data_IF_379722782647
#
_entry.id   IF_379722782647
#
_cell.length_a   1.000
_cell.length_b   1.000
_cell.length_c   1.000
_cell.angle_alpha   90.00
_cell.angle_beta   90.00
_cell.angle_gamma   90.00
#
_symmetry.space_group_name_H-M   'P 1'
#
loop_
_entity.id
_entity.type
_entity.pdbx_description
1 polymer ?
#
# COMPACT_ATOMS: atom_id res chain seq x y z
N UNK A 1 -14.51 -5.84 -14.37
CA UNK A 1 -12.91 -6.59 -14.47
C UNK A 1 -12.77 -7.34 -12.79
N UNK A 2 -11.62 -8.09 -12.39
CA UNK A 2 -11.84 -9.36 -11.46
C UNK A 2 -10.51 -8.99 -10.87
N UNK A 3 -11.02 -8.19 -9.47
CA UNK A 3 -9.96 -8.74 -8.10
C UNK A 3 -9.40 -10.23 -7.53
N UNK A 4 -8.37 -10.52 -7.29
CA UNK A 4 -8.34 -12.06 -7.08
C UNK A 4 -8.65 -12.08 -5.40
N UNK A 5 -9.35 -13.40 -5.12
CA UNK A 5 -9.36 -13.99 -3.83
C UNK A 5 -8.07 -13.27 -2.99
N UNK A 6 -7.23 -13.66 -3.31
CA UNK A 6 -5.91 -12.56 -2.53
C UNK A 6 -6.45 -11.15 -2.29
N UNK A 7 -6.39 -10.64 -3.18
CA UNK A 7 -6.55 -9.18 -3.11
C UNK A 7 -7.50 -8.57 -2.56
N UNK A 8 -8.57 -9.60 -2.55
CA UNK A 8 -9.67 -9.28 -1.63
C UNK A 8 -9.49 -9.00 -0.17
N UNK A 9 -9.44 -10.85 -0.18
CA UNK A 9 -8.82 -10.78 1.61
C UNK A 9 -8.27 -10.49 1.81
N UNK A 10 -7.05 -9.51 1.12
CA UNK A 10 -5.76 -8.67 1.97
C UNK A 10 -6.95 -7.44 2.37
N UNK A 11 -7.58 -6.90 1.41
CA UNK A 11 -8.10 -5.87 1.86
C UNK A 11 -9.17 -6.16 2.96
N UNK A 12 -10.01 -6.76 2.73
CA UNK A 12 -10.40 -7.45 4.46
C UNK A 12 -9.45 -7.37 5.36
N UNK A 13 -8.47 -8.01 5.32
CA UNK A 13 -7.54 -8.46 6.20
C UNK A 13 -7.11 -6.68 7.17
N UNK A 14 -7.22 -5.75 5.78
CA UNK A 14 -7.01 -4.40 6.12
C UNK A 14 -7.79 -3.69 7.05
N UNK A 15 -9.21 -3.91 6.57
CA UNK A 15 -10.58 -3.41 7.45
C UNK A 15 -10.46 -4.07 9.06
N UNK A 16 -10.27 -5.34 9.06
CA UNK A 16 -9.92 -6.06 9.98
C UNK A 16 -9.66 -6.12 11.11
N UNK A 17 -7.71 -5.34 10.76
CA UNK A 17 -7.07 -5.21 11.43
C UNK A 17 -7.03 -3.81 12.21
N UNK A 18 -7.84 -2.52 11.97
CA UNK A 18 -8.03 -1.51 12.01
C UNK A 18 -8.78 -1.84 13.73
N UNK A 19 -9.42 -2.81 13.87
CA UNK A 19 -10.15 -2.94 15.31
C UNK A 19 -8.87 -3.48 16.12
N UNK A 20 -7.74 -3.73 16.08
CA UNK A 20 -7.06 -4.01 16.85
C UNK A 20 -5.81 -3.23 17.06
N UNK A 21 -5.10 -2.95 15.72
CA UNK A 21 -3.84 -1.85 15.52
C UNK A 21 -3.41 -0.99 16.97
N UNK A 22 -4.42 -0.36 16.94
CA UNK A 22 -4.17 0.63 17.90
C UNK A 22 -4.03 0.43 19.90
N UNK A 23 -4.41 -1.18 19.88
CA UNK A 23 -4.17 -1.52 20.91
C UNK A 23 -2.94 -2.54 21.16
N UNK A 24 -2.92 -2.82 19.62
CA UNK A 24 -1.23 -3.45 19.36
C UNK A 24 -0.48 -2.76 19.02
N UNK A 25 -0.50 -1.15 19.09
CA UNK A 25 0.27 0.20 18.98
C UNK A 25 0.94 0.63 20.33
N UNK A 26 -0.19 0.77 20.87
CA UNK A 26 -0.61 1.11 22.32
C UNK A 26 0.74 -0.10 23.63
N UNK A 27 0.25 -1.53 23.05
CA UNK A 27 0.55 -2.25 24.08
C UNK A 27 1.99 -2.21 23.94
N UNK A 28 2.76 -2.79 22.42
CA UNK A 28 4.27 -2.37 22.21
C UNK A 28 4.60 -0.88 22.65
N UNK A 29 4.14 0.22 22.75
CA UNK A 29 4.58 1.54 22.91
C UNK A 29 4.90 1.41 24.51
N UNK A 30 3.72 1.19 25.41
CA UNK A 30 3.71 1.19 26.53
C UNK A 30 4.78 0.06 27.34
N UNK A 31 4.57 -1.09 26.77
CA UNK A 31 5.74 -2.05 27.15
C UNK A 31 7.36 -2.11 26.82
N UNK A 32 7.65 -2.07 25.31
CA UNK A 32 8.67 -1.88 24.85
C UNK A 32 9.86 -0.57 24.82
N UNK A 33 8.26 0.33 24.62
CA UNK A 33 8.84 1.98 24.44
C UNK A 33 8.63 2.36 22.40
N UNK A 34 8.12 3.19 22.49
CA UNK A 34 8.10 4.05 21.21
C UNK A 34 9.30 3.55 19.95
N UNK A 35 10.71 3.20 20.45
CA UNK A 35 11.83 3.39 19.34
C UNK A 35 11.40 1.55 19.08
N UNK A 36 10.77 0.90 19.58
CA UNK A 36 11.03 -0.88 19.32
C UNK A 36 9.28 -0.95 18.09
N UNK A 37 8.75 0.32 18.18
CA UNK A 37 7.46 -0.01 16.75
C UNK A 37 7.99 0.96 15.83
N UNK A 38 8.79 2.17 16.28
CA UNK A 38 9.49 2.69 14.68
C UNK A 38 10.89 1.83 14.34
N UNK A 39 11.59 0.71 15.06
CA UNK A 39 12.18 -0.72 14.71
C UNK A 39 11.13 -1.34 13.82
N UNK A 40 10.40 -1.94 14.13
CA UNK A 40 9.17 -2.82 13.10
C UNK A 40 8.60 -1.95 12.08
N UNK A 41 8.50 -0.69 11.77
CA UNK A 41 8.00 -0.57 10.83
C UNK A 41 8.61 -0.40 9.56
N UNK A 42 10.00 -0.20 10.53
CA UNK A 42 11.63 -0.12 9.70
C UNK A 42 12.01 -1.14 9.14
N UNK A 43 11.85 -2.26 10.04
CA UNK A 43 11.93 -3.78 9.15
C UNK A 43 10.41 -4.28 7.69
N UNK A 44 9.63 -3.74 8.42
CA UNK A 44 8.76 -3.96 7.23
C UNK A 44 9.18 -3.16 5.82
N UNK A 45 9.24 -2.09 6.11
CA UNK A 45 9.94 -1.13 5.07
C UNK A 45 11.28 -1.98 4.34
N UNK A 46 12.24 -2.38 4.97
CA UNK A 46 13.18 -3.04 4.40
C UNK A 46 12.59 -4.32 4.09
N UNK A 47 11.70 -5.32 4.59
CA UNK A 47 11.46 -6.63 3.89
C UNK A 47 10.91 -6.40 2.97
N UNK A 48 9.61 -5.10 2.62
CA UNK A 48 9.39 -4.86 1.20
C UNK A 48 10.17 -4.36 0.15
N UNK A 49 11.38 -3.58 0.52
CA UNK A 49 12.39 -3.32 -0.10
C UNK A 49 12.64 -4.53 -0.74
N UNK A 50 13.58 -5.56 0.07
CA UNK A 50 13.74 -6.39 -0.52
C UNK A 50 13.03 -7.57 -1.32
N UNK A 51 11.79 -7.68 -1.07
CA UNK A 51 10.80 -7.98 -1.20
C UNK A 51 10.63 -7.42 -3.13
N UNK A 52 11.16 -6.14 -3.31
CA UNK A 52 10.69 -5.64 -4.32
C UNK A 52 12.31 -6.17 -5.23
N UNK A 53 13.80 -5.85 -4.70
CA UNK A 53 14.31 -6.24 -5.23
C UNK A 53 14.42 -7.77 -6.02
N UNK A 54 13.71 -8.70 -5.11
CA UNK A 54 14.10 -10.08 -5.66
C UNK A 54 13.08 -9.96 -7.19
N UNK A 55 11.64 -9.38 -6.80
CA UNK A 55 11.03 -9.30 -7.74
C UNK A 55 11.51 -8.23 -9.20
N UNK A 56 11.82 -7.29 -8.83
CA UNK A 56 12.95 -6.73 -10.00
C UNK A 56 13.64 -7.71 -11.02
N UNK A 57 14.62 -8.50 -10.07
CA UNK A 57 15.64 -9.58 -10.41
C UNK A 57 15.12 -10.55 -11.82
N UNK A 58 13.67 -10.52 -11.47
CA UNK A 58 13.05 -11.54 -12.38
C UNK A 58 12.10 -10.97 -13.63
N UNK A 59 12.18 -9.58 -13.48
CA UNK A 59 11.52 -8.62 -14.20
C UNK A 59 12.40 -7.60 -15.44
N UNK A 60 13.72 -7.83 -15.90
CA UNK A 60 14.30 -7.45 -16.65
C UNK A 60 14.48 -6.28 -17.49
N UNK A 61 14.31 -5.11 -15.89
CA UNK A 61 13.92 -3.60 -16.44
C UNK A 61 14.99 -3.12 -16.69
N UNK A 62 14.96 -1.88 -17.89
CA UNK A 62 15.81 -1.06 -18.83
C UNK A 62 16.37 -0.07 -17.79
N UNK A 63 17.40 0.35 -17.39
CA UNK A 63 18.03 1.28 -16.90
C UNK A 63 16.85 2.29 -16.49
N UNK A 64 16.33 3.07 -17.64
CA UNK A 64 15.85 4.10 -17.39
C UNK A 64 14.36 3.67 -16.51
N UNK A 65 13.65 2.73 -16.45
CA UNK A 65 12.74 2.20 -15.65
C UNK A 65 12.90 2.29 -14.30
N UNK A 66 14.38 1.54 -14.23
CA UNK A 66 14.99 1.15 -12.38
C UNK A 66 15.17 2.33 -12.15
N UNK A 67 15.42 3.33 -12.67
CA UNK A 67 15.56 4.71 -12.14
C UNK A 67 14.38 5.56 -11.97
N UNK A 68 13.34 4.92 -12.80
CA UNK A 68 12.39 5.89 -12.26
C UNK A 68 11.72 5.11 -11.28
N UNK A 69 11.99 3.85 -11.30
CA UNK A 69 10.91 2.67 -9.87
C UNK A 69 12.00 3.24 -8.45
N UNK A 70 13.26 3.07 -8.77
CA UNK A 70 14.04 3.51 -7.58
C UNK A 70 13.18 5.09 -6.50
N UNK A 71 13.34 6.17 -8.00
CA UNK A 71 13.09 7.08 -7.48
C UNK A 71 11.37 7.16 -6.75
N UNK A 72 10.29 6.62 -7.24
CA UNK A 72 9.19 6.37 -6.70
C UNK A 72 8.96 6.08 -5.60
N UNK A 73 9.92 4.95 -5.64
CA UNK A 73 9.93 3.78 -4.14
C UNK A 73 10.92 4.60 -2.80
N UNK A 74 12.21 5.44 -3.03
CA UNK A 74 12.16 6.75 -2.31
C UNK A 74 11.01 7.62 -1.41
N UNK A 75 10.76 7.87 -2.87
CA UNK A 75 10.12 9.29 -2.79
C UNK A 75 8.51 8.89 -1.82
N UNK A 76 7.85 7.44 -2.20
CA UNK A 76 7.03 6.92 -0.95
C UNK A 76 7.64 6.69 0.08
N UNK A 77 8.26 6.35 0.69
CA UNK A 77 9.10 5.98 1.91
C UNK A 77 9.84 6.81 2.78
N UNK A 78 10.67 8.30 2.31
CA UNK A 78 10.53 9.39 2.78
C UNK A 78 9.15 10.12 3.07
N UNK A 79 7.95 10.28 2.06
CA UNK A 79 6.94 10.60 2.00
C UNK A 79 6.64 9.78 3.68
N UNK A 80 6.26 8.45 4.17
CA UNK A 80 6.22 7.43 5.20
C UNK A 80 6.56 8.49 6.58
N UNK A 81 8.18 8.49 5.99
CA UNK A 81 9.07 8.58 7.31
C UNK A 81 8.67 10.70 7.65
N UNK A 82 8.16 11.04 6.47
CA UNK A 82 7.55 12.39 7.21
C UNK A 82 6.39 12.27 7.81
N UNK A 83 5.49 11.05 8.12
CA UNK A 83 4.22 11.22 8.88
C UNK A 83 4.32 10.88 10.42
N UNK A 84 4.32 12.09 10.74
CA UNK A 84 4.32 11.78 12.52
C UNK A 84 3.79 10.53 13.00
N UNK A 85 2.66 9.92 12.90
CA UNK A 85 1.81 8.83 12.85
C UNK A 85 2.24 7.46 12.68
N UNK A 86 2.97 6.88 13.18
CA UNK A 86 3.46 5.52 12.79
C UNK A 86 2.64 4.86 12.37
N UNK A 87 1.47 4.78 12.57
CA UNK A 87 -0.06 4.18 11.88
C UNK A 87 -0.38 4.34 10.69
N UNK A 88 -0.41 5.49 10.30
CA UNK A 88 -0.40 6.06 8.96
C UNK A 88 0.70 5.32 7.91
N UNK A 89 2.18 5.31 8.78
CA UNK A 89 3.60 4.81 7.77
C UNK A 89 3.30 3.50 7.75
N UNK A 90 2.14 2.44 8.71
CA UNK A 90 2.16 1.17 7.91
C UNK A 90 0.52 1.33 7.28
N UNK A 91 -0.30 2.34 6.99
CA UNK A 91 -0.90 2.27 6.33
C UNK A 91 -0.58 2.14 5.01
N UNK A 92 0.23 3.01 4.88
CA UNK A 92 0.68 3.72 3.48
C UNK A 92 1.33 2.02 3.08
N UNK A 93 2.28 1.37 3.77
CA UNK A 93 3.10 -0.15 3.15
C UNK A 93 1.15 -0.69 2.80
N UNK A 94 0.59 -1.33 3.84
CA UNK A 94 -0.47 -1.95 3.17
C UNK A 94 -1.09 -1.77 2.17
N UNK A 95 -1.49 0.01 2.20
CA UNK A 95 -2.37 0.19 1.02
C UNK A 95 -1.53 0.25 -0.38
N UNK A 96 -0.36 0.33 -0.05
CA UNK A 96 0.81 0.65 -1.46
C UNK A 96 0.40 -1.27 -1.86
N UNK A 97 0.90 -1.94 -0.80
CA UNK A 97 0.75 -3.65 -1.04
C UNK A 97 -0.65 -4.11 -2.16
N UNK A 98 -1.87 -3.52 -1.58
CA UNK A 98 -3.41 -3.94 -2.34
C UNK A 98 -3.22 -3.17 -3.39
N UNK A 99 -2.86 -1.87 -3.56
CA UNK A 99 -2.77 -1.47 -4.82
C UNK A 99 -2.09 -2.11 -6.17
N UNK A 100 -0.99 -2.49 -5.99
CA UNK A 100 -0.09 -3.29 -6.41
C UNK A 100 -0.69 -4.63 -6.84
N UNK A 101 -0.98 -5.04 -6.00
CA UNK A 101 -1.82 -6.28 -6.10
C UNK A 101 -3.55 -6.06 -7.20
N UNK A 102 -4.25 -5.48 -6.49
CA UNK A 102 -5.09 -5.21 -7.76
C UNK A 102 -4.31 -4.45 -8.69
N UNK A 103 -3.73 -4.05 -9.20
CA UNK A 103 -3.32 -3.23 -10.61
C UNK A 103 -2.76 -4.48 -11.48
N UNK A 104 -2.26 -5.62 -10.85
CA UNK A 104 -1.79 -6.47 -11.14
C UNK A 104 -3.01 -7.52 -11.45
N UNK A 105 -3.78 -7.59 -10.66
CA UNK A 105 -4.94 -8.40 -10.97
C UNK A 105 -5.53 -8.11 -12.47
N UNK A 106 -5.66 -7.37 -12.00
CA UNK A 106 -6.67 -6.32 -12.93
C UNK A 106 -5.85 -6.52 -15.43
N UNK A 107 -4.58 -5.97 -14.74
CA UNK A 107 -4.26 -5.71 -16.28
C UNK A 107 -3.92 -7.18 -16.66
N UNK A 108 -3.72 -8.35 -16.11
CA UNK A 108 -3.53 -9.56 -16.65
C UNK A 108 -4.66 -10.00 -17.10
N UNK A 109 -5.78 -9.25 -17.58
CA UNK A 109 -7.07 -9.95 -18.29
C UNK A 109 -6.80 -8.35 -19.46
N UNK A 110 -5.62 -8.71 -19.95
CA UNK A 110 -5.64 -8.06 -21.03
C UNK A 110 -6.73 -6.67 -21.20
N UNK A 111 -7.10 -5.76 -20.44
CA UNK A 111 -7.78 -4.64 -20.51
C UNK A 111 -6.84 -3.34 -20.46
N UNK A 112 -7.12 -2.88 -21.57
CA UNK A 112 -6.47 -1.37 -21.53
C UNK A 112 -5.75 -0.70 -20.50
N UNK A 113 -4.37 0.04 -20.16
CA UNK A 113 -3.98 -0.02 -18.87
C UNK A 113 -4.95 1.57 -18.31
N UNK A 114 -5.17 2.20 -18.81
CA UNK A 114 -6.40 3.09 -18.09
C UNK A 114 -7.48 2.78 -17.48
N UNK A 115 -8.37 1.75 -18.12
CA UNK A 115 -9.45 0.91 -17.66
C UNK A 115 -8.68 0.37 -16.31
N UNK A 116 -7.72 -0.42 -16.53
CA UNK A 116 -6.89 -0.94 -15.03
C UNK A 116 -6.54 -0.38 -14.31
N UNK A 117 -6.26 0.72 -14.53
CA UNK A 117 -5.97 1.80 -13.54
C UNK A 117 -7.02 2.67 -12.47
N UNK A 118 -7.94 2.89 -13.87
CA UNK A 118 -9.37 3.30 -12.73
C UNK A 118 -9.85 2.22 -12.29
N UNK A 119 -10.43 1.02 -12.83
CA UNK A 119 -10.79 0.22 -11.51
C UNK A 119 -10.12 -0.31 -10.35
N UNK A 120 -8.53 -0.15 -10.45
CA UNK A 120 -7.61 -0.43 -9.26
C UNK A 120 -7.97 0.28 -8.32
N UNK A 121 -7.70 1.80 -8.78
CA UNK A 121 -8.17 2.95 -7.86
C UNK A 121 -9.59 2.97 -7.20
N UNK A 122 -10.17 3.32 -8.05
CA UNK A 122 -11.87 2.54 -7.45
C UNK A 122 -12.01 1.67 -5.91
N UNK A 123 -11.31 0.38 -6.71
CA UNK A 123 -11.32 -0.51 -5.70
C UNK A 123 -10.54 -0.20 -3.98
N UNK A 124 -9.21 0.41 -4.24
CA UNK A 124 -8.69 0.83 -3.27
C UNK A 124 -9.53 1.81 -2.53
N UNK A 125 -9.89 2.99 -3.37
CA UNK A 125 -10.99 3.96 -2.79
C UNK A 125 -12.25 3.26 -1.60
N UNK A 126 -12.68 2.20 -2.51
CA UNK A 126 -13.90 1.31 -2.05
C UNK A 126 -13.67 1.18 -0.68
N UNK A 127 -12.24 0.06 0.14
CA UNK A 127 -11.66 -0.28 0.89
C UNK A 127 -10.92 0.54 1.75
N UNK A 128 -10.76 1.84 0.92
CA UNK A 128 -10.25 3.18 2.21
C UNK A 128 -11.51 3.45 3.05
N UNK A 129 -12.93 3.43 2.44
CA UNK A 129 -14.14 4.43 2.53
C UNK A 129 -14.52 3.16 3.56
N UNK A 130 -14.38 1.38 3.19
CA UNK A 130 -15.06 0.75 4.31
C UNK A 130 -14.23 0.89 5.49
N UNK A 131 -12.89 0.48 5.23
CA UNK A 131 -11.96 1.03 6.49
C UNK A 131 -12.71 1.36 7.74
N UNK A 132 -12.43 3.22 6.96
CA UNK A 132 -12.88 4.37 7.73
C UNK A 132 -14.22 4.29 8.61
N UNK A 133 -15.51 3.67 7.50
CA UNK A 133 -16.26 3.63 8.31
C UNK A 133 -16.64 2.76 8.94
N UNK A 134 -15.84 1.22 9.12
CA UNK A 134 -15.35 0.18 9.91
C UNK A 134 -15.01 1.10 11.44
N UNK A 135 -14.21 2.05 11.42
CA UNK A 135 -12.94 2.90 11.97
C UNK A 135 -13.62 3.90 12.80
N UNK A 136 -15.07 4.43 12.26
CA UNK A 136 -16.06 5.26 12.78
C UNK A 136 -17.24 4.56 13.78
N UNK A 137 -17.04 2.89 13.09
CA UNK A 137 -18.17 1.97 14.58
C UNK A 137 -17.39 2.05 15.66
N UNK A 138 -16.03 1.93 15.94
CA UNK A 138 -14.77 1.68 16.63
C UNK A 138 -15.08 2.77 17.62
N UNK A 139 -15.63 2.25 19.53
CA UNK A 139 -16.25 3.74 20.58
C UNK A 139 -14.15 4.49 21.25
N UNK A 140 -13.54 3.51 20.68
CA UNK A 140 -12.17 4.08 21.21
C UNK A 140 -11.58 5.11 19.67
N UNK A 141 -11.88 4.84 18.68
CA UNK A 141 -10.91 5.68 17.38
C UNK A 141 -12.39 6.98 16.86
N UNK A 142 -11.76 7.82 16.45
CA UNK A 142 -12.46 9.05 15.83
C UNK A 142 -11.83 8.70 14.42
N UNK A 143 -12.98 7.71 13.56
CA UNK A 143 -12.24 8.43 11.88
C UNK A 143 -12.49 9.69 11.33
N UNK A 144 -11.74 9.82 10.75
CA UNK A 144 -10.77 11.07 9.94
C UNK A 144 -10.86 10.86 8.30
N UNK A 145 -11.38 11.62 7.70
CA UNK A 145 -11.60 11.41 6.07
C UNK A 145 -10.60 11.77 5.64
N UNK A 146 -9.40 12.42 6.17
CA UNK A 146 -8.00 12.54 5.64
C UNK A 146 -7.59 11.05 5.37
N UNK A 147 -7.46 10.10 6.36
CA UNK A 147 -7.22 8.70 5.94
C UNK A 147 -7.73 8.17 5.10
N UNK A 148 -8.94 8.29 4.64
CA UNK A 148 -9.20 7.74 3.22
C UNK A 148 -8.24 8.08 1.88
N UNK A 149 -7.69 9.71 2.11
CA UNK A 149 -7.22 10.37 1.23
C UNK A 149 -5.86 9.75 1.36
N UNK A 150 -4.72 9.44 2.45
CA UNK A 150 -3.83 8.67 3.19
C UNK A 150 -3.28 7.44 2.28
N UNK A 151 -4.50 6.25 2.40
CA UNK A 151 -4.69 5.33 2.38
C UNK A 151 -4.82 5.11 0.41
N UNK A 152 -5.88 5.87 0.03
CA UNK A 152 -5.58 6.07 -1.63
C UNK A 152 -4.62 6.73 -2.03
N UNK A 153 -3.65 7.25 -1.75
CA UNK A 153 -2.25 7.65 -1.78
C UNK A 153 -1.53 6.73 -1.52
N UNK A 154 -1.09 5.68 -0.93
CA UNK A 154 -0.59 4.75 -0.33
C UNK A 154 -0.55 3.75 -1.58
N UNK A 155 -2.04 3.46 -1.98
CA UNK A 155 -2.65 2.61 -2.84
C UNK A 155 -2.09 3.53 -4.33
N UNK A 156 -2.08 4.10 -4.71
CA UNK A 156 -1.69 4.87 -5.93
C UNK A 156 -0.26 4.44 -6.26
N UNK A 157 0.61 4.96 -5.07
CA UNK A 157 1.93 4.94 -4.93
C UNK A 157 2.49 3.28 -5.37
N UNK A 158 1.51 2.39 -4.49
CA UNK A 158 1.71 0.80 -5.15
C UNK A 158 1.57 0.48 -6.43
N UNK A 159 0.71 1.02 -6.43
CA UNK A 159 0.02 0.43 -8.28
C UNK A 159 1.02 1.26 -9.17
N UNK A 160 1.54 2.71 -9.13
CA UNK A 160 2.90 3.21 -9.91
C UNK A 160 3.58 1.97 -9.99
N UNK A 161 4.29 1.61 -8.78
CA UNK A 161 5.26 0.90 -8.77
C UNK A 161 5.50 -0.45 -9.84
N UNK A 162 4.40 -1.19 -9.28
CA UNK A 162 3.78 -2.60 -10.35
C UNK A 162 3.72 -1.76 -12.19
N UNK A 163 2.99 -0.03 -12.40
CA UNK A 163 2.76 -0.02 -13.53
C UNK A 163 4.64 -0.44 -14.19
N UNK A 164 5.10 0.88 -13.72
CA UNK A 164 6.53 0.96 -14.23
C UNK A 164 7.60 -0.25 -14.26
N UNK A 165 7.33 -1.14 -13.75
CA UNK A 165 7.78 -2.37 -13.64
C UNK A 165 6.73 -3.28 -14.84
N UNK A 166 5.94 -3.53 -15.32
CA UNK A 166 4.91 -4.11 -16.42
C UNK A 166 4.51 -3.56 -17.29
N UNK A 167 4.68 -2.33 -17.57
CA UNK A 167 4.11 -1.68 -18.42
C UNK A 167 5.11 -1.44 -19.64
N UNK A 168 5.21 -1.46 -21.03
CA UNK A 168 6.06 -0.88 -21.63
C UNK A 168 5.33 0.40 -22.26
N UNK A 169 5.87 1.57 -21.95
CA UNK A 169 4.96 2.97 -22.77
C UNK A 169 5.91 3.12 -23.90
N UNK A 170 6.42 2.32 -24.49
CA UNK A 170 7.11 2.30 -25.85
C UNK A 170 6.33 1.75 -26.68
N UNK A 171 4.51 2.15 -26.59
CA UNK A 171 4.01 1.22 -27.83
C UNK A 171 4.26 0.30 -28.35
N UNK A 172 4.20 -0.32 -28.40
CA UNK A 172 4.47 -1.77 -29.53
C UNK A 172 3.82 -3.09 -28.92
#
# INVERSE_FOLDING_TARGET
>A
MRISKVTFVFGLFIIISAAFMGQVGRFISEKLGKPYFELLIGILFLLSAVGLILYLKRTALGKIRLLIFIGVFIAGSLFAWHLDILVERMHLLLYGLLGWLAIRDTLRKKKGIVKASIFSALFILAISIVDEAFQWWLPYRVGDTRDVVFNEVGGLWGMSLFLISKVDWRGK
#
